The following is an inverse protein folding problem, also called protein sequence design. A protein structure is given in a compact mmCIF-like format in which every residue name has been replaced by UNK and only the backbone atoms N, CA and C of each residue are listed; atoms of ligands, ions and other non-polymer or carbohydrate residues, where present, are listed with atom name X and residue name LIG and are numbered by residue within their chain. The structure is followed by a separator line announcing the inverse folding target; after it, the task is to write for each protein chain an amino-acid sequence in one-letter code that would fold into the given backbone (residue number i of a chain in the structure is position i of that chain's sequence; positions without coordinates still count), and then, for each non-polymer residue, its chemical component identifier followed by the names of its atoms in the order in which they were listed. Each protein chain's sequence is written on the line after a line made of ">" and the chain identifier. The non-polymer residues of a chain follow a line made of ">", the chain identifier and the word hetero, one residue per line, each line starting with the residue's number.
data_IF_535904239697
#
_entry.id   IF_535904239697
#
_cell.length_a   1.000
_cell.length_b   1.000
_cell.length_c   1.000
_cell.angle_alpha   90.00
_cell.angle_beta   90.00
_cell.angle_gamma   90.00
#
_symmetry.space_group_name_H-M   'P 1'
#
loop_
_entity.id
_entity.type
_entity.pdbx_description
1 polymer ?
#
# COMPACT_ATOMS: atom_id res chain seq x y z
N UNK A 1 -2.08 20.67 40.13
CA UNK A 1 -3.34 20.55 38.80
C UNK A 1 -3.39 19.40 37.92
N UNK A 2 -3.99 18.45 37.81
CA UNK A 2 -3.85 17.52 36.48
C UNK A 2 -3.82 18.08 35.49
N UNK A 3 -2.78 17.88 34.59
CA UNK A 3 -2.51 18.57 33.33
C UNK A 3 -3.73 17.77 32.00
N UNK A 4 -4.67 17.86 31.58
CA UNK A 4 -5.44 17.31 30.24
C UNK A 4 -5.09 16.37 29.49
N UNK A 5 -5.36 15.69 29.13
CA UNK A 5 -4.90 14.32 28.84
C UNK A 5 -4.10 14.82 27.54
N UNK A 6 -4.61 15.52 27.04
CA UNK A 6 -3.92 16.06 25.58
C UNK A 6 -2.79 17.08 25.72
N UNK A 7 -2.47 17.62 26.82
CA UNK A 7 -1.55 18.52 27.64
C UNK A 7 0.01 17.46 27.57
N UNK A 8 -0.60 16.30 28.04
CA UNK A 8 0.34 15.16 28.30
C UNK A 8 1.13 14.61 26.91
N UNK A 9 0.37 14.79 26.29
CA UNK A 9 0.92 13.77 25.09
C UNK A 9 1.62 15.28 23.54
N UNK A 10 1.14 16.22 24.46
CA UNK A 10 2.17 17.27 23.67
C UNK A 10 3.58 17.49 23.91
N UNK A 11 4.07 16.88 25.45
CA UNK A 11 5.68 16.46 25.88
C UNK A 11 6.08 16.15 24.84
N UNK A 12 7.84 16.32 24.46
CA UNK A 12 8.51 15.68 23.59
C UNK A 12 8.63 14.40 24.05
N UNK A 13 9.01 14.02 25.33
CA UNK A 13 9.19 12.63 25.38
C UNK A 13 7.38 11.89 24.83
N UNK A 14 6.46 12.16 25.01
CA UNK A 14 5.06 11.78 24.60
C UNK A 14 5.57 11.15 23.17
N UNK A 15 5.64 12.56 22.29
CA UNK A 15 6.14 12.69 21.18
C UNK A 15 7.16 11.68 20.52
N UNK A 16 7.91 11.45 21.05
CA UNK A 16 8.50 10.26 20.51
C UNK A 16 7.96 8.94 20.83
N UNK A 17 7.59 8.77 22.33
CA UNK A 17 6.89 7.42 22.05
C UNK A 17 5.96 7.64 21.09
N UNK A 18 5.16 8.03 20.52
CA UNK A 18 4.22 8.06 19.46
C UNK A 18 5.16 7.72 18.42
N UNK A 19 6.11 8.31 18.20
CA UNK A 19 7.33 8.69 16.80
C UNK A 19 7.49 6.80 16.91
N UNK A 20 8.05 6.22 17.96
CA UNK A 20 7.84 4.87 18.39
C UNK A 20 7.03 4.03 17.52
N UNK A 21 5.75 4.15 18.40
CA UNK A 21 4.80 3.16 18.07
C UNK A 21 4.93 2.85 16.82
N UNK A 22 4.22 4.39 15.92
CA UNK A 22 4.39 5.00 14.38
C UNK A 22 5.20 4.26 13.64
N UNK A 23 6.38 3.98 13.93
CA UNK A 23 7.43 3.30 13.74
C UNK A 23 7.40 1.54 13.89
N UNK A 24 6.86 1.17 15.05
CA UNK A 24 6.37 -0.23 15.20
C UNK A 24 5.16 -0.59 14.30
N UNK A 25 4.40 -0.01 13.77
CA UNK A 25 3.52 0.08 12.34
C UNK A 25 2.10 0.02 13.13
N UNK A 26 2.23 0.31 14.51
CA UNK A 26 0.56 0.67 15.53
C UNK A 26 -0.41 1.55 14.42
N UNK A 27 -1.13 0.85 14.00
CA UNK A 27 -2.70 2.04 13.28
C UNK A 27 -2.87 2.78 14.53
N UNK A 28 -3.38 3.81 14.10
CA UNK A 28 -4.26 5.00 14.98
C UNK A 28 -5.01 5.04 16.35
N UNK A 29 -6.02 3.26 15.81
CA UNK A 29 -6.80 2.57 16.50
C UNK A 29 -6.24 2.14 18.10
N UNK A 30 -5.09 1.27 17.47
CA UNK A 30 -4.28 0.60 18.73
C UNK A 30 -3.64 1.89 19.57
N UNK A 31 -2.70 2.63 18.63
CA UNK A 31 -2.83 4.41 19.09
C UNK A 31 -3.72 4.79 20.48
N UNK A 32 -4.58 4.96 20.27
CA UNK A 32 -5.66 5.38 20.75
C UNK A 32 -6.13 4.59 22.17
N UNK A 33 -6.29 3.29 21.38
CA UNK A 33 -6.53 2.22 23.21
C UNK A 33 -5.42 2.28 23.67
N UNK A 34 -3.84 2.24 23.47
CA UNK A 34 -2.80 2.42 24.47
C UNK A 34 -2.56 4.15 24.88
N UNK A 35 -3.21 5.02 24.74
CA UNK A 35 -3.39 6.07 25.06
C UNK A 35 -4.52 6.13 26.13
N UNK A 36 -5.83 5.26 25.99
CA UNK A 36 -6.91 5.61 26.74
C UNK A 36 -7.62 6.36 26.35
N UNK A 37 -7.85 6.61 25.07
CA UNK A 37 -8.57 7.29 24.39
C UNK A 37 -9.39 7.01 23.45
N UNK A 38 -10.69 7.19 23.38
CA UNK A 38 -11.46 7.14 22.06
C UNK A 38 -10.85 7.28 20.58
N UNK A 39 -11.34 6.71 19.71
CA UNK A 39 -10.29 6.51 18.13
C UNK A 39 -10.88 8.16 17.69
N UNK A 40 -11.98 8.73 18.12
CA UNK A 40 -12.86 10.49 17.53
C UNK A 40 -11.77 11.26 18.12
N UNK A 41 -11.58 11.02 19.48
CA UNK A 41 -10.69 11.52 20.37
C UNK A 41 -9.38 12.03 19.66
N UNK A 42 -8.68 10.70 18.97
CA UNK A 42 -7.14 10.39 18.81
C UNK A 42 -7.25 11.53 17.57
N UNK A 43 -8.59 11.54 16.41
CA UNK A 43 -8.40 11.63 15.11
C UNK A 43 -8.42 13.82 15.43
N UNK A 44 -9.43 13.85 17.06
CA UNK A 44 -9.63 15.14 17.12
C UNK A 44 -8.46 15.61 17.33
N UNK A 45 -7.54 15.03 18.21
CA UNK A 45 -6.42 15.79 18.66
C UNK A 45 -5.19 15.74 17.13
N UNK A 46 -5.27 14.63 16.54
CA UNK A 46 -4.36 15.00 15.06
C UNK A 46 -5.15 16.07 14.25
N UNK A 47 -5.86 16.25 14.13
CA UNK A 47 -6.18 17.90 13.82
C UNK A 47 -6.03 19.23 14.47
N UNK A 48 -6.04 19.01 15.80
CA UNK A 48 -6.30 20.16 16.50
C UNK A 48 -4.95 20.58 16.69
N UNK A 49 -3.93 19.38 17.21
CA UNK A 49 -2.65 19.78 17.21
C UNK A 49 -1.38 19.10 16.26
N UNK A 50 -0.99 20.39 15.87
CA UNK A 50 0.31 19.74 14.33
C UNK A 50 1.10 18.99 15.17
N UNK A 51 1.99 19.46 16.11
CA UNK A 51 2.55 18.19 16.44
C UNK A 51 2.84 16.70 17.26
N UNK A 52 1.54 16.81 17.49
CA UNK A 52 1.25 15.44 17.59
C UNK A 52 1.21 14.69 15.73
N UNK A 53 0.35 15.40 15.66
CA UNK A 53 0.20 14.28 13.61
C UNK A 53 1.49 14.79 13.22
N UNK A 54 2.02 15.40 12.92
CA UNK A 54 3.86 15.24 12.85
C UNK A 54 4.55 14.31 13.23
N UNK A 55 4.41 14.01 14.37
CA UNK A 55 5.66 12.70 15.49
C UNK A 55 4.94 11.83 14.71
N UNK A 56 3.48 11.39 14.20
CA UNK A 56 2.81 9.98 14.10
C UNK A 56 3.44 10.20 12.52
N UNK A 57 3.02 10.92 11.85
CA UNK A 57 3.32 11.13 10.17
C UNK A 57 5.15 10.66 9.66
N UNK A 58 6.12 11.38 10.97
CA UNK A 58 7.20 11.05 10.92
C UNK A 58 7.78 9.51 11.14
N UNK A 59 6.83 9.04 12.28
CA UNK A 59 7.12 7.20 12.46
C UNK A 59 6.89 6.51 11.47
N UNK A 60 5.29 6.74 10.66
CA UNK A 60 5.52 6.35 9.89
C UNK A 60 5.72 6.55 8.23
N UNK A 61 7.01 7.18 8.01
CA UNK A 61 7.26 7.32 7.15
C UNK A 61 8.32 6.32 6.70
N UNK A 62 8.97 5.80 8.05
CA UNK A 62 10.10 4.52 7.68
C UNK A 62 9.48 3.75 7.21
N UNK A 63 7.91 3.26 8.02
CA UNK A 63 7.27 1.92 8.13
C UNK A 63 7.18 1.79 6.21
N UNK A 64 6.71 3.19 5.47
CA UNK A 64 6.25 3.27 4.37
C UNK A 64 7.83 2.87 3.02
N UNK A 65 8.89 3.45 3.65
CA UNK A 65 10.00 3.35 3.21
C UNK A 65 10.22 1.59 3.10
N UNK A 66 9.71 0.68 4.16
CA UNK A 66 10.55 -0.37 3.98
C UNK A 66 9.04 -1.32 3.64
N UNK A 67 7.97 -0.87 3.52
CA UNK A 67 6.77 -1.61 2.58
C UNK A 67 6.97 -1.00 1.41
N UNK A 68 7.59 -0.34 0.86
CA UNK A 68 7.87 0.28 -0.56
C UNK A 68 8.89 -0.12 -1.30
N UNK A 69 9.91 -0.95 -0.26
CA UNK A 69 11.03 -1.49 -0.59
C UNK A 69 10.80 -3.12 -0.87
N UNK A 70 9.71 -3.90 0.23
CA UNK A 70 9.27 -4.95 0.02
C UNK A 70 8.45 -5.27 -1.24
N UNK A 71 7.28 -4.47 -1.77
CA UNK A 71 6.63 -3.58 -2.81
C UNK A 71 7.85 -3.53 -4.05
N UNK A 72 8.48 -3.33 -4.12
CA UNK A 72 9.86 -3.53 -5.15
C UNK A 72 10.30 -4.47 -5.35
N UNK A 73 10.59 -5.16 -4.18
CA UNK A 73 11.05 -6.67 -4.70
C UNK A 73 10.32 -7.71 -5.27
N UNK A 74 8.75 -7.36 -4.56
CA UNK A 74 7.40 -8.19 -5.14
C UNK A 74 6.98 -7.79 -6.89
N UNK A 75 7.20 -6.53 -6.99
CA UNK A 75 7.31 -6.44 -8.39
C UNK A 75 8.34 -6.81 -9.47
N UNK A 76 9.79 -6.79 -8.61
CA UNK A 76 10.67 -7.62 -9.92
C UNK A 76 10.42 -9.21 -9.56
N UNK A 77 9.95 -9.90 -8.40
CA UNK A 77 10.54 -11.32 -8.86
C UNK A 77 11.36 -11.52 -8.13
N UNK A 78 11.52 -12.63 -7.12
CA UNK A 78 12.65 -12.95 -6.26
C UNK A 78 13.10 -13.96 -5.71
N UNK A 79 13.88 -14.91 -5.33
CA UNK A 79 14.31 -15.87 -5.36
C UNK A 79 14.06 -15.98 -4.14
N UNK A 80 13.65 -16.79 -3.23
CA UNK A 80 13.79 -16.97 -1.82
C UNK A 80 13.98 -18.66 -0.92
N UNK A 81 15.17 -18.09 0.14
CA UNK A 81 15.72 -19.59 0.22
C UNK A 81 15.09 -19.92 1.23
N UNK A 82 14.98 -21.29 1.62
CA UNK A 82 14.67 -21.93 2.85
C UNK A 82 15.77 -22.92 3.22
N UNK A 83 15.92 -22.42 4.67
CA UNK A 83 16.58 -23.69 5.10
C UNK A 83 15.52 -24.51 5.75
N UNK A 84 15.82 -26.06 4.90
CA UNK A 84 14.87 -27.15 5.75
C UNK A 84 15.86 -27.73 6.65
N UNK A 85 15.16 -28.51 7.39
CA UNK A 85 16.21 -29.71 8.23
C UNK A 85 15.23 -30.77 8.32
N UNK A 86 15.87 -31.88 8.01
CA UNK A 86 14.80 -33.17 7.74
C UNK A 86 15.83 -34.09 8.82
N UNK A 87 15.08 -34.88 9.22
CA UNK A 87 15.54 -36.10 10.27
C UNK A 87 15.98 -37.42 9.76
N UNK A 88 16.59 -37.89 9.07
CA UNK A 88 17.02 -39.18 8.51
C UNK A 88 16.26 -40.43 9.31
N UNK A 89 16.01 -41.64 8.93
CA UNK A 89 16.15 -42.66 10.40
C UNK A 89 16.91 -42.96 10.78
N UNK A 90 17.98 -42.74 10.83
CA UNK A 90 19.36 -42.85 11.76
C UNK A 90 19.49 -41.76 12.81
N UNK A 91 18.60 -40.87 12.82
CA UNK A 91 18.69 -39.88 13.79
C UNK A 91 19.63 -38.55 13.34
N UNK A 92 20.73 -38.65 12.15
CA UNK A 92 20.81 -37.28 11.72
C UNK A 92 20.15 -36.05 10.84
N UNK A 93 20.44 -34.97 11.79
CA UNK A 93 19.60 -34.01 11.45
C UNK A 93 20.69 -33.76 9.85
N UNK A 94 19.88 -33.56 8.65
CA UNK A 94 20.66 -33.04 7.35
C UNK A 94 20.00 -31.92 7.16
N UNK A 95 20.82 -31.11 7.32
CA UNK A 95 20.02 -29.94 6.87
C UNK A 95 20.32 -29.52 5.09
N UNK A 96 19.38 -28.92 4.44
CA UNK A 96 19.14 -28.78 3.08
C UNK A 96 19.05 -26.95 2.87
N UNK A 97 19.21 -26.46 1.67
CA UNK A 97 19.03 -24.91 1.69
C UNK A 97 18.41 -25.44 0.44
N UNK A 98 16.26 -25.37 0.05
CA UNK A 98 15.50 -25.30 -0.84
C UNK A 98 15.71 -23.81 -1.15
N UNK A 99 15.53 -23.16 -3.07
CA UNK A 99 15.30 -22.52 -3.18
C UNK A 99 14.52 -22.43 -4.32
N UNK A 100 13.13 -21.41 -3.81
CA UNK A 100 11.87 -20.82 -4.40
C UNK A 100 12.03 -19.71 -5.12
N UNK A 101 11.54 -19.95 -6.68
CA UNK A 101 10.97 -18.72 -6.95
C UNK A 101 9.98 -17.99 -7.24
N UNK A 102 9.92 -16.67 -6.75
CA UNK A 102 8.68 -15.79 -6.29
C UNK A 102 8.39 -15.23 -7.67
N UNK A 103 7.21 -15.48 -8.38
CA UNK A 103 7.17 -14.59 -9.72
C UNK A 103 6.54 -12.90 -9.18
N UNK A 104 7.10 -12.28 -10.32
CA UNK A 104 6.62 -10.57 -10.02
C UNK A 104 5.30 -10.86 -9.91
N UNK A 105 4.80 -9.97 -8.79
CA UNK A 105 3.68 -9.39 -8.66
C UNK A 105 2.81 -8.13 -9.49
N UNK A 106 2.34 -8.46 -10.90
CA UNK A 106 2.18 -7.45 -11.64
C UNK A 106 1.03 -6.70 -10.97
N UNK A 107 0.12 -6.88 -10.18
CA UNK A 107 -0.99 -5.91 -9.70
C UNK A 107 -0.44 -4.90 -9.01
N UNK A 108 0.66 -5.24 -8.16
CA UNK A 108 1.52 -4.11 -7.46
C UNK A 108 2.36 -3.10 -8.51
N UNK A 109 2.58 -3.80 -9.75
CA UNK A 109 3.35 -2.39 -10.98
C UNK A 109 2.34 -1.67 -10.96
N UNK A 110 1.21 -2.89 -11.61
CA UNK A 110 0.58 -1.85 -12.12
C UNK A 110 0.09 -0.54 -11.43
N UNK A 111 0.01 -0.88 -10.17
CA UNK A 111 -0.73 0.14 -9.17
C UNK A 111 0.31 0.82 -8.84
N UNK A 112 1.71 1.08 -8.55
CA UNK A 112 2.81 1.55 -8.74
C UNK A 112 3.00 2.48 -10.61
N UNK A 113 3.04 1.79 -11.38
CA UNK A 113 2.69 2.38 -12.48
C UNK A 113 1.66 3.73 -12.66
N UNK A 114 0.78 3.50 -12.25
CA UNK A 114 -0.53 4.46 -11.60
C UNK A 114 -0.13 5.46 -11.20
N UNK A 115 0.21 5.34 -9.92
CA UNK A 115 0.46 6.10 -8.95
C UNK A 115 1.82 7.05 -9.22
N UNK A 116 3.28 6.44 -10.19
CA UNK A 116 4.17 7.09 -10.40
C UNK A 116 4.29 8.09 -11.75
N UNK A 117 3.75 7.52 -12.59
CA UNK A 117 3.42 7.88 -14.16
C UNK A 117 1.62 8.30 -14.22
N UNK A 118 1.26 8.61 -13.79
CA UNK A 118 -0.47 8.77 -14.18
C UNK A 118 -0.43 9.67 -15.37
N UNK A 119 0.11 10.21 -16.13
CA UNK A 119 -0.06 10.56 -16.74
C UNK A 119 -0.11 9.56 -18.85
N UNK A 120 0.82 8.25 -18.30
CA UNK A 120 0.91 7.30 -18.97
C UNK A 120 -0.10 6.29 -18.82
N UNK A 121 -0.58 6.12 -17.65
CA UNK A 121 -1.07 4.80 -17.17
C UNK A 121 -2.71 5.26 -16.60
N UNK A 122 -2.76 6.54 -16.17
CA UNK A 122 -3.83 6.88 -15.83
C UNK A 122 -4.93 7.37 -17.12
N UNK A 123 -4.76 6.58 -18.04
CA UNK A 123 -5.99 6.77 -19.18
C UNK A 123 -7.30 7.17 -18.92
N UNK A 124 -7.53 8.83 -19.16
CA UNK A 124 -8.86 9.12 -19.54
C UNK A 124 -9.08 8.36 -20.68
N UNK A 125 -9.85 7.36 -21.02
CA UNK A 125 -10.22 7.23 -22.51
C UNK A 125 -11.26 8.81 -23.31
N UNK A 126 -10.22 9.51 -23.95
CA UNK A 126 -10.87 10.48 -24.79
C UNK A 126 -11.48 9.45 -25.79
N UNK A 127 -12.29 8.96 -25.95
CA UNK A 127 -13.26 8.69 -26.71
C UNK A 127 -12.91 9.60 -28.02
N UNK A 128 -11.98 8.86 -28.89
CA UNK A 128 -11.59 9.38 -30.56
C UNK A 128 -12.67 9.31 -30.97
N UNK A 129 -13.95 9.68 -31.11
CA UNK A 129 -15.33 9.96 -32.02
C UNK A 129 -14.16 9.47 -33.33
N UNK A 130 -13.90 8.69 -33.59
CA UNK A 130 -14.13 8.05 -35.49
C UNK A 130 -15.28 8.70 -35.83
N UNK A 131 -15.23 9.61 -36.20
CA UNK A 131 -16.53 9.96 -37.43
C UNK A 131 -15.82 9.29 -38.51
N UNK A 132 -15.77 7.77 -38.72
CA UNK A 132 -16.35 7.28 -39.85
C UNK A 132 -17.57 7.49 -40.52
N UNK A 133 -17.66 9.18 -41.07
CA UNK A 133 -18.69 9.27 -42.08
C UNK A 133 -18.68 7.87 -42.95
N UNK A 134 -19.21 6.93 -42.91
CA UNK A 134 -19.52 6.14 -43.79
C UNK A 134 -21.44 5.92 -44.18
N UNK A 135 -21.45 6.59 -44.68
CA UNK A 135 -23.20 6.72 -45.09
C UNK A 135 -23.25 5.45 -45.60
N UNK A 136 -23.78 4.54 -44.98
CA UNK A 136 -24.55 3.44 -45.52
C UNK A 136 -25.36 3.86 -46.83
N UNK A 137 -25.19 3.78 -48.07
CA UNK A 137 -25.72 4.18 -49.18
C UNK A 137 -26.35 1.92 -49.58
N UNK A 138 -28.00 2.58 -49.38
CA UNK A 138 -28.57 0.96 -49.39
C UNK A 138 -28.93 0.98 -51.03
N UNK A 139 -28.31 0.54 -52.07
CA UNK A 139 -28.55 0.46 -53.37
C UNK A 139 -29.78 -0.77 -53.40
N UNK A 140 -30.95 -0.38 -53.98
CA UNK A 140 -32.13 -1.20 -53.48
C UNK A 140 -31.94 -1.76 -54.93
N UNK A 141 -31.51 -2.67 -55.11
CA UNK A 141 -31.04 -4.06 -56.48
C UNK A 141 -31.79 -5.19 -56.34
N UNK A 142 -33.36 -4.65 -56.04
CA UNK A 142 -34.51 -5.52 -56.61
C UNK A 142 -34.93 -5.42 -58.11
N UNK A 143 -34.84 -6.51 -58.83
CA UNK A 143 -35.05 -6.31 -59.72
C UNK A 143 -36.97 -6.29 -60.06
N UNK A 144 -37.42 -5.57 -60.25
CA UNK A 144 -38.94 -5.42 -61.17
C UNK A 144 -39.14 -6.75 -61.73
N UNK A 145 -40.06 -7.22 -61.15
CA UNK A 145 -40.98 -8.58 -62.06
C UNK A 145 -41.46 -8.21 -63.20
N UNK A 146 -41.44 -8.79 -64.65
CA UNK A 146 -42.39 -8.52 -65.62
C UNK A 146 -44.03 -8.31 -65.51
#
# INVERSE_FOLDING_TARGET
>A
MALSKAKRWLTPENLTLLEGWARDGLTNLEMAKKMRISESTFYEWMNSHPKFSEAIKKGKEVIDYEVEAQVLKSIKGFVETYDQQTVTKDGDVVGFKESRYIPPNMTAAIFWLKNRRPEKYNRKQVAEELEEDEGVIIVNDLPKEK
#
